data_IF_667426250932
#
_entry.id   IF_667426250932
#
_cell.length_a   1.000
_cell.length_b   1.000
_cell.length_c   1.000
_cell.angle_alpha   90.00
_cell.angle_beta   90.00
_cell.angle_gamma   90.00
#
_symmetry.space_group_name_H-M   'P 1'
#
loop_
_entity.id
_entity.type
_entity.pdbx_description
1 polymer ?
#
# COMPACT_ATOMS: atom_id res chain seq x y z
N UNK A 1 -47.16 -21.50 -22.03
CA UNK A 1 -47.15 -20.23 -21.68
C UNK A 1 -45.63 -19.66 -21.10
N UNK A 2 -45.56 -18.35 -22.16
CA UNK A 2 -44.36 -18.24 -22.07
C UNK A 2 -43.91 -16.65 -21.49
N UNK A 3 -45.28 -16.06 -20.84
CA UNK A 3 -44.89 -15.20 -20.57
C UNK A 3 -45.69 -15.22 -18.59
N UNK A 4 -45.61 -14.44 -17.96
CA UNK A 4 -46.03 -14.40 -16.78
C UNK A 4 -46.40 -12.72 -16.21
N UNK A 5 -47.23 -12.36 -14.75
CA UNK A 5 -47.83 -11.65 -14.73
C UNK A 5 -46.76 -11.12 -13.44
N UNK A 6 -45.88 -9.78 -13.36
CA UNK A 6 -45.32 -9.88 -12.28
C UNK A 6 -46.16 -9.22 -11.28
N UNK A 7 -46.03 -9.86 -9.90
CA UNK A 7 -47.06 -9.63 -8.39
C UNK A 7 -46.87 -8.39 -8.27
N UNK A 8 -45.51 -7.38 -8.82
CA UNK A 8 -45.23 -6.40 -7.81
C UNK A 8 -45.36 -5.03 -9.22
N UNK A 9 -44.89 -4.95 -9.89
CA UNK A 9 -45.73 -3.94 -11.16
C UNK A 9 -46.94 -4.60 -12.09
N UNK A 10 -47.20 -5.95 -11.76
CA UNK A 10 -48.61 -6.19 -12.30
C UNK A 10 -48.46 -6.15 -14.18
N UNK A 11 -47.62 -6.24 -14.49
CA UNK A 11 -47.25 -5.74 -15.80
C UNK A 11 -47.12 -7.22 -16.84
N UNK A 12 -47.77 -7.89 -17.41
CA UNK A 12 -46.89 -9.36 -18.43
C UNK A 12 -45.96 -9.25 -19.00
N UNK A 13 -44.86 -10.03 -18.96
CA UNK A 13 -44.16 -9.99 -19.13
C UNK A 13 -42.99 -11.47 -19.38
N UNK A 14 -42.10 -11.67 -20.52
CA UNK A 14 -41.31 -12.78 -20.69
C UNK A 14 -41.00 -13.43 -18.87
N UNK A 15 -41.15 -14.84 -19.18
CA UNK A 15 -40.30 -15.68 -18.36
C UNK A 15 -39.10 -15.32 -17.82
N UNK A 16 -38.17 -15.22 -18.60
CA UNK A 16 -36.50 -14.24 -18.46
C UNK A 16 -36.27 -13.39 -17.74
N UNK A 17 -37.30 -12.30 -17.69
CA UNK A 17 -37.35 -11.49 -17.14
C UNK A 17 -37.88 -11.78 -15.72
N UNK A 18 -37.51 -12.87 -15.08
CA UNK A 18 -37.72 -13.32 -13.61
C UNK A 18 -36.65 -14.05 -13.59
N UNK A 19 -36.51 -14.58 -12.00
CA UNK A 19 -35.81 -14.97 -11.33
C UNK A 19 -36.13 -16.22 -11.12
N UNK A 20 -35.16 -17.44 -11.54
CA UNK A 20 -35.54 -18.69 -10.86
C UNK A 20 -35.49 -19.05 -9.20
N UNK A 21 -36.57 -19.48 -8.72
CA UNK A 21 -36.89 -19.94 -7.78
C UNK A 21 -37.52 -21.56 -7.41
N UNK A 22 -37.07 -22.32 -7.21
CA UNK A 22 -36.90 -23.70 -7.21
C UNK A 22 -38.40 -24.20 -6.07
N UNK A 23 -38.69 -23.49 -5.03
CA UNK A 23 -40.02 -23.55 -4.33
C UNK A 23 -41.46 -22.95 -4.84
N UNK A 24 -40.91 -22.28 -6.04
CA UNK A 24 -42.56 -21.42 -7.08
C UNK A 24 -42.58 -23.21 -7.46
N UNK A 25 -44.38 -23.24 -7.71
CA UNK A 25 -45.01 -23.57 -8.76
C UNK A 25 -44.50 -23.55 -10.24
N UNK A 26 -44.05 -22.56 -10.72
CA UNK A 26 -43.67 -22.78 -12.01
C UNK A 26 -42.07 -22.48 -12.33
N UNK A 27 -41.84 -22.42 -11.11
CA UNK A 27 -39.94 -22.74 -10.93
C UNK A 27 -39.51 -21.39 -11.20
N UNK A 28 -40.46 -19.98 -11.06
CA UNK A 28 -39.96 -18.34 -10.71
C UNK A 28 -40.48 -17.55 -9.55
N UNK A 29 -39.63 -16.24 -9.48
CA UNK A 29 -40.41 -15.58 -8.67
C UNK A 29 -41.14 -14.96 -9.11
N UNK A 30 -42.11 -14.11 -8.06
CA UNK A 30 -43.51 -13.87 -8.43
C UNK A 30 -43.27 -12.40 -9.28
N UNK A 31 -41.96 -11.92 -8.82
CA UNK A 31 -41.75 -10.34 -9.30
C UNK A 31 -40.65 -10.59 -10.28
N UNK A 32 -40.81 -9.67 -11.20
CA UNK A 32 -39.71 -9.25 -12.28
C UNK A 32 -37.90 -9.12 -11.37
N UNK A 33 -37.44 -9.28 -12.42
CA UNK A 33 -36.08 -8.86 -12.02
C UNK A 33 -35.86 -7.40 -11.41
N UNK A 34 -36.31 -6.71 -12.43
CA UNK A 34 -36.41 -4.94 -12.11
C UNK A 34 -37.07 -4.70 -10.88
N UNK A 35 -38.22 -4.92 -10.48
CA UNK A 35 -38.63 -4.90 -9.48
C UNK A 35 -38.22 -5.68 -8.44
N UNK A 36 -37.04 -6.86 -8.38
CA UNK A 36 -36.47 -7.63 -7.25
C UNK A 36 -35.48 -6.52 -7.39
N UNK A 37 -34.54 -6.20 -8.16
CA UNK A 37 -33.56 -5.20 -7.88
C UNK A 37 -33.70 -3.89 -7.03
N UNK A 38 -34.81 -3.78 -7.56
CA UNK A 38 -35.38 -2.20 -6.67
C UNK A 38 -35.78 -2.59 -5.31
N UNK A 39 -36.54 -3.90 -5.13
CA UNK A 39 -37.05 -3.78 -3.39
C UNK A 39 -35.30 -4.12 -2.47
N UNK A 40 -34.33 -5.02 -3.72
CA UNK A 40 -33.07 -5.20 -3.06
C UNK A 40 -32.37 -4.23 -2.96
N UNK A 41 -32.65 -3.56 -3.59
CA UNK A 41 -31.60 -1.42 -3.29
C UNK A 41 -32.34 -0.92 -2.20
N UNK A 42 -33.49 -0.80 -1.91
CA UNK A 42 -34.26 -0.07 -0.94
C UNK A 42 -33.62 -1.16 0.38
N UNK A 43 -33.70 -2.39 0.23
CA UNK A 43 -33.51 -3.04 1.60
C UNK A 43 -32.08 -2.73 2.17
N UNK A 44 -31.28 -2.49 0.96
CA UNK A 44 -29.46 -2.16 0.81
C UNK A 44 -29.28 -1.05 1.23
N UNK A 45 -29.86 0.09 1.32
CA UNK A 45 -29.96 1.49 1.46
C UNK A 45 -30.60 1.47 3.22
N UNK A 46 -31.80 0.81 3.08
CA UNK A 46 -32.35 1.36 4.61
C UNK A 46 -31.43 0.34 5.47
N UNK A 47 -30.68 -0.64 5.41
CA UNK A 47 -29.94 -1.76 6.51
C UNK A 47 -28.24 -1.34 5.96
N UNK A 48 -28.33 -0.29 5.26
CA UNK A 48 -26.46 -0.08 5.27
C UNK A 48 -25.52 -0.24 6.18
N UNK A 49 -25.80 0.13 7.35
CA UNK A 49 -24.90 0.20 8.34
C UNK A 49 -24.78 -1.14 9.38
N UNK A 50 -26.08 -1.60 9.41
CA UNK A 50 -26.32 -2.61 9.60
C UNK A 50 -25.93 -4.03 8.89
N UNK A 51 -25.79 -3.49 7.51
CA UNK A 51 -24.91 -4.71 6.59
C UNK A 51 -23.40 -4.71 6.83
N UNK A 52 -23.02 -3.25 7.20
CA UNK A 52 -21.93 -2.56 7.27
C UNK A 52 -21.39 -3.29 8.74
N UNK A 53 -21.76 -3.39 9.55
CA UNK A 53 -21.36 -4.29 11.15
C UNK A 53 -21.53 -5.81 10.58
N UNK A 54 -22.60 -6.13 10.23
CA UNK A 54 -22.87 -7.54 10.42
C UNK A 54 -21.64 -8.33 9.10
N UNK A 55 -20.65 -7.17 8.09
CA UNK A 55 -19.74 -7.87 7.89
C UNK A 55 -18.52 -7.52 8.52
N UNK A 56 -18.45 -6.71 8.77
CA UNK A 56 -17.16 -6.19 9.76
C UNK A 56 -17.08 -7.59 10.94
N UNK A 57 -18.33 -8.03 11.81
CA UNK A 57 -18.13 -8.84 12.69
C UNK A 57 -17.89 -10.54 11.88
N UNK A 58 -18.61 -10.47 10.40
CA UNK A 58 -17.89 -12.03 10.15
C UNK A 58 -16.33 -11.84 9.38
N UNK A 59 -15.98 -10.78 9.20
CA UNK A 59 -14.54 -10.58 8.96
C UNK A 59 -13.63 -10.93 9.95
N UNK A 60 -14.23 -10.67 11.06
CA UNK A 60 -13.49 -10.40 12.61
C UNK A 60 -13.35 -12.10 12.89
N UNK A 61 -14.34 -12.34 12.66
CA UNK A 61 -14.79 -14.05 12.94
C UNK A 61 -14.28 -14.83 12.60
N UNK A 62 -13.31 -14.91 10.64
CA UNK A 62 -13.33 -15.48 10.12
C UNK A 62 -12.13 -15.50 9.23
N UNK A 63 -11.47 -14.37 9.44
CA UNK A 63 -10.39 -13.54 9.45
C UNK A 63 -8.89 -14.69 9.42
N UNK A 64 -9.14 -15.86 10.10
CA UNK A 64 -7.91 -16.68 10.23
C UNK A 64 -8.28 -17.77 8.71
N UNK A 65 -10.01 -18.64 8.85
CA UNK A 65 -10.13 -19.25 7.68
C UNK A 65 -10.29 -18.43 6.33
N UNK A 66 -10.41 -17.04 6.89
CA UNK A 66 -10.09 -16.46 4.70
C UNK A 66 -9.16 -16.01 4.47
N UNK A 67 -7.49 -16.01 5.56
CA UNK A 67 -6.15 -16.21 5.21
C UNK A 67 -5.64 -16.98 5.21
N UNK A 68 -5.91 -18.49 5.47
CA UNK A 68 -5.65 -19.73 5.53
C UNK A 68 -6.34 -20.59 3.72
N UNK A 69 -7.26 -19.87 3.08
CA UNK A 69 -7.69 -20.01 2.45
C UNK A 69 -7.33 -18.95 0.94
N UNK A 70 -6.76 -17.83 1.24
CA UNK A 70 -5.82 -17.18 0.13
C UNK A 70 -4.55 -17.49 0.67
N UNK A 71 -4.01 -17.83 1.59
CA UNK A 71 -2.32 -18.89 1.52
C UNK A 71 -2.53 -20.19 0.69
N UNK A 72 -3.28 -20.95 1.02
CA UNK A 72 -3.62 -22.33 0.04
C UNK A 72 -3.55 -21.95 -1.09
N UNK A 73 -4.22 -21.08 -2.02
CA UNK A 73 -5.14 -20.18 -3.21
C UNK A 73 -3.53 -19.76 -3.69
N UNK A 74 -2.31 -19.14 -3.05
CA UNK A 74 -1.61 -18.23 -3.19
C UNK A 74 -0.07 -19.47 -2.98
N UNK A 75 -0.42 -20.56 -2.56
CA UNK A 75 0.39 -21.72 -2.54
C UNK A 75 0.31 -22.36 -4.18
N UNK A 76 -1.26 -22.83 -4.02
CA UNK A 76 -0.95 -23.34 -5.50
C UNK A 76 -1.20 -22.69 -6.77
N UNK A 77 -1.01 -21.31 -6.65
CA UNK A 77 -0.77 -20.90 -7.99
C UNK A 77 0.19 -19.58 -7.95
N UNK A 78 1.01 -20.03 -6.91
CA UNK A 78 2.93 -19.28 -7.09
C UNK A 78 3.54 -18.89 -7.99
N UNK A 79 3.54 -19.86 -8.66
CA UNK A 79 4.30 -20.05 -9.87
C UNK A 79 3.72 -18.61 -10.86
N UNK A 80 2.90 -19.00 -11.11
CA UNK A 80 1.64 -18.72 -12.18
C UNK A 80 1.76 -17.08 -12.04
N UNK A 81 1.17 -17.04 -10.80
CA UNK A 81 1.59 -15.33 -9.93
C UNK A 81 2.51 -14.91 -10.35
N UNK A 82 3.77 -15.37 -9.94
CA UNK A 82 5.39 -14.94 -9.98
C UNK A 82 5.57 -14.56 -11.35
N UNK A 83 5.29 -15.26 -12.60
CA UNK A 83 5.20 -15.19 -13.54
C UNK A 83 4.68 -14.17 -14.52
N UNK A 84 3.09 -13.41 -13.75
CA UNK A 84 2.44 -12.92 -14.56
C UNK A 84 2.73 -11.37 -13.72
N UNK A 85 3.55 -11.62 -12.77
CA UNK A 85 3.96 -10.00 -11.92
C UNK A 85 5.71 -10.18 -12.53
N UNK A 86 6.15 -10.92 -13.04
CA UNK A 86 7.67 -10.72 -13.88
C UNK A 86 7.11 -10.07 -15.35
N UNK A 87 6.48 -11.03 -16.03
CA UNK A 87 5.75 -10.43 -17.23
C UNK A 87 5.36 -8.80 -17.75
N UNK A 88 4.50 -8.66 -16.07
CA UNK A 88 4.00 -7.49 -15.68
C UNK A 88 5.15 -6.15 -15.51
N UNK A 89 6.11 -6.69 -14.58
CA UNK A 89 7.23 -5.66 -14.35
C UNK A 89 8.43 -5.18 -15.55
N UNK A 90 7.98 -6.81 -16.66
CA UNK A 90 8.88 -6.24 -17.45
C UNK A 90 8.11 -5.09 -18.95
N UNK A 91 7.46 -5.83 -19.02
CA UNK A 91 6.64 -4.63 -19.91
C UNK A 91 6.11 -3.18 -19.56
N UNK A 92 6.16 -3.17 -18.09
CA UNK A 92 5.33 -2.23 -17.46
C UNK A 92 6.76 -0.97 -16.65
N UNK A 93 7.71 -1.95 -17.01
CA UNK A 93 9.43 -1.09 -16.58
C UNK A 93 9.45 0.56 -16.33
N UNK A 94 8.98 1.02 -17.54
CA UNK A 94 8.57 2.90 -17.97
C UNK A 94 7.83 3.35 -17.15
N UNK A 95 6.74 2.88 -17.02
CA UNK A 95 5.46 3.46 -15.83
C UNK A 95 5.94 2.90 -14.18
N UNK A 96 6.26 2.02 -14.39
CA UNK A 96 6.75 1.78 -13.26
C UNK A 96 7.92 3.12 -13.01
N UNK A 97 8.92 3.18 -13.26
CA UNK A 97 10.27 4.96 -13.01
C UNK A 97 9.51 5.32 -13.36
N UNK A 98 8.62 5.91 -14.09
CA UNK A 98 7.92 7.04 -14.01
C UNK A 98 7.27 7.87 -13.39
N UNK A 99 5.86 6.41 -12.68
CA UNK A 99 5.36 6.32 -11.39
C UNK A 99 6.30 7.04 -10.16
N UNK A 100 7.40 6.55 -10.02
CA UNK A 100 8.68 6.68 -8.76
C UNK A 100 9.40 7.88 -8.93
N UNK A 101 9.16 8.28 -10.59
CA UNK A 101 9.98 9.78 -10.45
C UNK A 101 8.82 10.80 -10.37
N UNK A 102 7.88 10.39 -10.62
CA UNK A 102 6.38 11.63 -10.39
C UNK A 102 5.92 11.68 -9.16
N UNK A 103 5.99 10.68 -8.39
CA UNK A 103 5.96 10.50 -6.42
C UNK A 103 6.75 11.08 -5.87
N UNK A 104 7.79 10.75 -6.70
CA UNK A 104 9.21 11.95 -5.53
C UNK A 104 9.44 13.16 -5.56
N UNK A 105 8.57 13.76 -6.70
CA UNK A 105 9.00 14.96 -7.10
C UNK A 105 7.54 15.85 -6.34
N UNK A 106 6.50 15.10 -5.90
CA UNK A 106 5.37 15.50 -5.43
C UNK A 106 5.01 15.42 -3.80
N UNK A 107 5.75 14.41 -3.78
CA UNK A 107 6.11 13.55 -1.76
C UNK A 107 7.03 13.50 -1.92
N UNK A 108 7.45 14.81 -0.79
CA UNK A 108 8.85 14.70 -0.16
C UNK A 108 9.65 13.49 0.60
N UNK A 109 8.18 13.17 1.29
CA UNK A 109 8.20 12.17 2.24
C UNK A 109 8.64 11.03 1.71
N UNK A 110 7.91 10.74 0.40
CA UNK A 110 8.00 8.92 -0.16
C UNK A 110 9.70 8.98 -0.70
N UNK A 111 10.16 10.76 -1.31
CA UNK A 111 11.58 11.15 -1.91
C UNK A 111 12.68 10.78 -0.19
N UNK A 112 12.60 10.67 0.64
CA UNK A 112 12.71 10.99 2.04
C UNK A 112 13.37 9.67 2.07
N UNK A 113 11.95 8.37 2.46
CA UNK A 113 11.77 7.27 3.01
C UNK A 113 12.61 6.50 1.51
N UNK A 114 12.70 7.12 0.27
CA UNK A 114 13.60 6.42 -0.45
C UNK A 114 14.94 6.40 -0.51
N UNK A 115 15.39 7.64 -0.09
CA UNK A 115 16.69 8.05 0.10
C UNK A 115 17.60 7.37 1.00
N UNK A 116 16.74 7.35 2.02
CA UNK A 116 17.39 6.54 3.21
C UNK A 116 17.34 5.22 2.68
N UNK A 117 16.69 4.47 2.18
CA UNK A 117 16.62 3.18 1.78
C UNK A 117 18.20 3.22 0.90
N UNK A 118 17.74 3.78 -0.03
CA UNK A 118 18.79 3.42 -1.45
C UNK A 118 20.55 3.61 -0.68
N UNK A 119 20.87 4.91 0.49
CA UNK A 119 22.23 5.21 0.65
C UNK A 119 21.93 3.99 1.52
N UNK A 120 21.58 3.40 2.52
CA UNK A 120 21.56 2.09 3.13
C UNK A 120 21.87 0.77 2.57
N UNK A 121 21.15 0.54 1.12
CA UNK A 121 21.53 -0.25 -0.04
C UNK A 121 22.73 -0.19 0.27
N UNK A 122 23.06 1.06 -0.83
CA UNK A 122 24.65 0.74 -0.89
C UNK A 122 25.33 0.64 -0.17
N UNK A 123 25.28 1.31 1.21
CA UNK A 123 26.02 1.12 2.29
C UNK A 123 26.29 -0.52 2.61
N UNK A 124 25.48 -1.47 2.25
CA UNK A 124 25.51 -2.73 3.06
C UNK A 124 26.11 -3.95 1.66
N UNK A 125 26.17 -2.79 0.86
CA UNK A 125 26.99 -4.18 -0.57
C UNK A 125 27.14 -5.77 -0.51
N UNK A 126 26.15 -6.54 -0.94
CA UNK A 126 25.85 -7.72 -0.86
C UNK A 126 25.80 -8.31 0.10
N UNK A 127 25.55 -7.86 1.09
CA UNK A 127 25.47 -8.66 2.49
C UNK A 127 24.05 -8.69 3.01
N UNK A 128 23.36 -9.98 3.13
CA UNK A 128 22.11 -10.22 3.64
C UNK A 128 21.81 -9.23 4.74
N UNK A 129 20.91 -7.88 4.02
CA UNK A 129 20.00 -7.14 4.97
C UNK A 129 19.95 -7.41 6.30
N UNK A 130 20.50 -7.50 7.27
CA UNK A 130 19.85 -7.33 8.57
C UNK A 130 19.52 -6.03 9.52
N UNK A 131 18.68 -5.76 8.93
CA UNK A 131 18.01 -4.27 9.22
C UNK A 131 16.69 -3.61 8.23
N UNK A 132 17.23 -2.31 8.42
CA UNK A 132 16.42 -1.40 8.16
C UNK A 132 16.25 0.46 8.27
N UNK A 133 16.78 1.15 7.49
CA UNK A 133 17.14 2.50 7.45
C UNK A 133 15.37 3.15 7.63
N UNK A 134 14.49 2.48 7.80
CA UNK A 134 13.31 3.29 8.26
C UNK A 134 12.57 2.86 9.46
N UNK A 135 13.14 1.68 9.89
CA UNK A 135 12.74 0.82 11.41
C UNK A 135 13.41 1.44 12.33
N UNK A 136 14.23 1.35 11.65
CA UNK A 136 16.07 1.55 12.96
C UNK A 136 15.89 3.10 12.84
N UNK A 137 15.34 4.07 13.01
CA UNK A 137 15.56 5.40 12.80
C UNK A 137 15.39 5.85 14.26
N UNK A 138 14.88 4.86 15.21
CA UNK A 138 14.34 5.38 16.98
C UNK A 138 12.99 6.44 16.68
N UNK A 139 12.30 6.88 15.69
CA UNK A 139 11.96 7.52 15.42
C UNK A 139 10.32 7.42 14.19
N UNK A 140 9.85 7.85 13.82
CA UNK A 140 8.57 8.02 12.66
C UNK A 140 9.16 8.54 11.77
N UNK A 141 9.09 7.99 10.54
CA UNK A 141 9.60 9.28 9.71
C UNK A 141 8.83 10.23 9.88
N UNK A 142 7.64 10.74 10.44
CA UNK A 142 6.62 11.58 10.37
C UNK A 142 7.73 12.80 10.99
N UNK A 143 8.20 12.32 12.76
CA UNK A 143 9.04 12.55 13.75
C UNK A 143 10.13 13.54 12.97
N UNK A 144 11.04 12.45 12.32
CA UNK A 144 12.13 12.66 11.46
C UNK A 144 12.38 13.94 10.93
N UNK A 145 10.74 13.97 9.99
CA UNK A 145 11.03 15.03 9.20
C UNK A 145 11.17 16.64 10.30
N UNK A 146 10.14 16.56 10.95
CA UNK A 146 10.29 17.69 11.93
C UNK A 146 11.62 17.67 12.69
N UNK A 147 12.18 17.09 12.98
CA UNK A 147 13.74 16.73 13.46
C UNK A 147 14.69 17.55 12.58
N UNK A 148 14.92 16.98 11.07
CA UNK A 148 15.33 17.53 10.02
C UNK A 148 15.24 19.36 10.33
N UNK A 149 13.53 19.50 9.45
CA UNK A 149 13.52 20.69 9.68
C UNK A 149 13.97 22.03 10.78
N UNK A 150 13.73 21.31 12.10
CA UNK A 150 14.60 21.99 13.46
C UNK A 150 15.78 22.39 13.02
N UNK A 151 16.58 21.64 11.90
CA UNK A 151 18.49 21.83 11.78
C UNK A 151 18.50 22.63 10.55
N UNK A 152 17.14 23.28 9.97
CA UNK A 152 17.67 23.68 8.64
C UNK A 152 18.46 25.07 8.66
N UNK A 153 19.40 25.25 7.71
CA UNK A 153 20.50 26.32 7.82
C UNK A 153 19.23 27.39 6.35
N UNK A 154 19.80 28.59 6.60
CA UNK A 154 18.95 29.53 6.18
C UNK A 154 19.26 29.21 5.03
N UNK A 155 17.64 29.51 3.87
CA UNK A 155 17.56 29.05 2.72
C UNK A 155 17.22 27.81 2.65
N UNK A 156 17.33 26.48 3.46
CA UNK A 156 16.80 25.16 3.30
C UNK A 156 15.43 24.79 3.51
N UNK A 157 14.74 23.77 2.58
CA UNK A 157 13.40 23.83 2.62
C UNK A 157 12.95 22.30 2.21
N UNK A 158 12.41 21.72 2.13
CA UNK A 158 11.55 20.48 1.69
C UNK A 158 10.91 20.64 -0.02
N UNK A 159 10.67 22.12 0.05
CA UNK A 159 10.83 22.08 -1.60
C UNK A 159 11.71 22.35 -2.66
N UNK A 160 13.29 22.45 -2.15
CA UNK A 160 14.52 22.26 -2.52
C UNK A 160 15.29 21.30 -1.88
N UNK A 161 14.36 20.39 -1.24
CA UNK A 161 15.23 18.82 -1.38
C UNK A 161 15.69 18.38 -2.37
N UNK A 162 16.94 17.90 -2.28
CA UNK A 162 18.20 17.85 -3.42
C UNK A 162 18.84 19.00 -3.89
N UNK A 163 18.95 19.93 -3.26
CA UNK A 163 19.90 20.79 -2.68
C UNK A 163 20.63 20.33 -1.62
N UNK A 164 20.32 20.39 -0.94
CA UNK A 164 20.52 19.40 0.33
C UNK A 164 20.47 18.16 0.57
N UNK A 165 21.38 17.70 1.51
CA UNK A 165 21.06 16.19 1.26
C UNK A 165 21.05 16.28 2.79
N UNK A 166 20.30 14.68 3.42
CA UNK A 166 20.80 14.38 4.49
C UNK A 166 22.06 13.64 4.32
N UNK A 167 22.96 14.20 6.26
CA UNK A 167 24.04 13.45 5.82
C UNK A 167 24.08 12.60 7.62
N UNK A 168 24.95 11.45 7.57
CA UNK A 168 25.61 11.38 8.24
C UNK A 168 26.59 12.01 9.59
N UNK A 169 26.10 12.16 10.91
CA UNK A 169 27.37 12.97 11.49
C UNK A 169 28.61 12.30 11.94
N UNK A 170 28.26 11.30 12.38
CA UNK A 170 29.41 10.37 12.27
C UNK A 170 29.19 9.36 10.73
N UNK A 171 30.06 9.20 9.80
CA UNK A 171 30.00 8.84 8.83
C UNK A 171 29.46 7.41 8.33
N UNK A 172 29.15 6.77 7.58
CA UNK A 172 28.72 5.31 7.26
C UNK A 172 29.83 4.31 7.90
N UNK A 173 30.78 5.01 6.96
CA UNK A 173 32.27 4.05 7.02
C UNK A 173 32.98 3.74 8.67
N UNK A 174 32.20 4.74 9.63
CA UNK A 174 33.01 4.53 11.35
C UNK A 174 32.29 3.01 11.49
N UNK A 175 31.35 2.43 10.96
CA UNK A 175 30.44 1.43 11.96
C UNK A 175 30.80 0.18 10.81
N UNK A 176 30.81 -0.72 11.45
CA UNK A 176 30.69 -2.39 11.22
C UNK A 176 28.84 -2.45 10.58
N UNK A 177 28.87 -2.05 9.68
CA UNK A 177 27.19 -2.40 9.47
C UNK A 177 26.52 -4.17 9.15
N UNK A 178 27.67 -5.02 9.29
CA UNK A 178 27.24 -6.41 9.82
C UNK A 178 26.71 -5.91 11.01
N UNK A 179 26.92 -5.24 12.31
CA UNK A 179 26.69 -5.37 13.60
C UNK A 179 25.40 -4.83 13.62
N UNK A 180 24.67 -5.24 14.49
CA UNK A 180 23.13 -5.14 14.47
C UNK A 180 22.91 -3.52 15.42
N UNK A 181 23.78 -3.63 16.16
CA UNK A 181 23.44 -2.63 17.20
C UNK A 181 24.21 -1.03 16.62
N UNK A 182 25.37 -1.27 16.27
CA UNK A 182 26.10 -0.36 15.03
C UNK A 182 25.17 0.39 14.06
N UNK A 183 24.47 -0.58 13.32
CA UNK A 183 23.47 -0.72 12.45
C UNK A 183 22.43 0.35 13.09
N UNK A 184 22.08 0.30 14.18
CA UNK A 184 20.81 1.15 14.69
C UNK A 184 21.74 2.26 14.68
N UNK A 185 22.32 2.41 15.62
CA UNK A 185 23.38 3.72 15.72
C UNK A 185 23.36 4.60 14.90
N UNK A 186 23.90 4.22 13.61
CA UNK A 186 24.14 4.63 12.29
C UNK A 186 22.87 5.33 11.85
N UNK A 187 21.68 4.26 12.10
CA UNK A 187 20.25 4.84 10.86
C UNK A 187 19.82 5.85 12.41
N UNK A 188 20.19 5.75 13.44
CA UNK A 188 19.32 6.65 14.39
C UNK A 188 19.37 8.22 14.09
N UNK A 189 17.61 8.61 13.74
CA UNK A 189 17.94 10.43 13.77
C UNK A 189 18.81 11.09 14.24
N UNK A 190 19.26 10.92 15.39
CA UNK A 190 20.21 11.81 16.15
C UNK A 190 21.41 12.22 15.55
N UNK A 191 21.95 10.37 14.49
CA UNK A 191 22.91 10.46 13.74
C UNK A 191 22.68 11.16 12.44
N UNK A 192 21.91 12.03 12.22
CA UNK A 192 21.06 12.28 10.82
C UNK A 192 21.12 13.74 10.77
N UNK A 193 21.55 14.65 9.99
CA UNK A 193 21.48 15.91 10.01
C UNK A 193 21.64 16.73 8.24
N UNK A 194 20.94 17.76 8.13
CA UNK A 194 20.41 18.48 7.18
C UNK A 194 21.93 19.42 6.55
N UNK A 195 22.19 19.30 5.32
CA UNK A 195 24.05 19.89 5.11
C UNK A 195 23.78 20.25 3.29
N UNK A 196 23.78 21.09 3.18
CA UNK A 196 24.14 21.53 1.47
C UNK A 196 24.61 20.21 0.64
N UNK A 197 23.91 19.97 -0.54
CA UNK A 197 24.71 19.11 -1.25
C UNK A 197 26.61 19.13 -1.37
N UNK A 198 26.71 20.37 -1.83
CA UNK A 198 28.46 20.69 -1.70
C UNK A 198 28.51 20.71 -0.37
N UNK A 199 28.43 20.74 0.65
CA UNK A 199 29.27 20.93 1.98
C UNK A 199 29.34 19.33 2.08
N UNK A 200 28.19 18.76 2.14
CA UNK A 200 27.92 17.41 2.66
C UNK A 200 29.18 16.60 1.33
N UNK A 201 29.29 16.71 0.36
CA UNK A 201 30.45 16.25 -0.72
C UNK A 201 31.40 16.61 -0.45
N UNK A 202 31.83 17.73 0.45
CA UNK A 202 33.43 18.05 0.96
C UNK A 202 33.76 17.63 2.48
N UNK A 203 32.63 17.56 3.05
CA UNK A 203 32.70 16.82 4.47
C UNK A 203 33.39 14.98 4.17
N UNK A 204 32.72 14.94 3.21
CA UNK A 204 33.09 13.29 2.91
C UNK A 204 33.00 12.32 4.18
N UNK A 205 33.73 11.78 4.55
CA UNK A 205 34.17 10.81 5.77
C UNK A 205 34.98 11.30 6.89
N UNK A 206 34.96 12.83 6.94
CA UNK A 206 35.32 13.30 8.18
C UNK A 206 34.85 13.78 9.32
N UNK A 207 34.56 14.15 10.17
CA UNK A 207 33.89 14.32 11.42
C UNK A 207 33.89 15.90 12.01
#
# INVERSE_FOLDING_TARGET
MTEKTCSKCKTLKQLDLFYKRVASIDGLRPECKICTKGQLKKYREANRDALKVKKKIYHANNSDKINDKKREYYAQNRDVMLERSRKWRKINREYAANYERERKKRDPMFKLVRNLRTRLYYAIKRNYKSGSAVRDLGCSISELKVYLESLFMSGMTWKNYGKWHIDHIKPLSFFDLADREQLIEVCHYSNLQPLWAIDNLRKGNKI
#
